data_IF_952954783425
#
_entry.id   IF_952954783425
#
_cell.length_a   1.000
_cell.length_b   1.000
_cell.length_c   1.000
_cell.angle_alpha   90.00
_cell.angle_beta   90.00
_cell.angle_gamma   90.00
#
_symmetry.space_group_name_H-M   'P 1'
#
loop_
_entity.id
_entity.type
_entity.pdbx_description
1 polymer ?
#
# COMPACT_ATOMS: atom_id res chain seq x y z
N UNK A 1 19.72 -16.95 -7.51
CA UNK A 1 19.18 -15.65 -7.12
C UNK A 1 17.18 -16.54 -6.94
N UNK A 2 16.40 -15.76 -6.02
CA UNK A 2 15.60 -16.60 -5.38
C UNK A 2 14.11 -16.11 -5.96
N UNK A 3 13.40 -16.77 -6.45
CA UNK A 3 12.26 -16.56 -6.98
C UNK A 3 11.75 -15.13 -6.58
N UNK A 4 11.79 -15.03 -5.37
CA UNK A 4 11.20 -14.05 -3.93
C UNK A 4 12.37 -12.22 -4.48
N UNK A 5 13.51 -12.71 -5.10
CA UNK A 5 14.09 -12.07 -5.11
C UNK A 5 14.01 -11.06 -6.76
N UNK A 6 13.82 -12.36 -7.57
CA UNK A 6 13.60 -11.77 -9.09
C UNK A 6 11.68 -10.84 -8.86
N UNK A 7 10.98 -11.52 -7.85
CA UNK A 7 9.70 -10.72 -8.49
C UNK A 7 9.80 -9.72 -7.51
N UNK A 8 10.42 -9.47 -6.79
CA UNK A 8 11.10 -8.06 -6.15
C UNK A 8 11.45 -6.73 -6.83
N UNK A 9 12.71 -7.41 -8.09
CA UNK A 9 13.28 -6.77 -8.91
C UNK A 9 12.43 -6.17 -9.68
N UNK A 10 11.27 -6.81 -10.74
CA UNK A 10 10.31 -6.77 -11.31
C UNK A 10 8.72 -6.01 -10.83
N UNK A 11 8.65 -6.02 -9.42
CA UNK A 11 8.02 -4.69 -8.81
C UNK A 11 9.04 -3.53 -8.91
N UNK A 12 10.28 -3.37 -8.61
CA UNK A 12 10.62 -1.84 -9.44
C UNK A 12 10.78 -1.47 -10.24
N UNK A 13 11.00 -2.13 -11.63
CA UNK A 13 10.59 -1.86 -12.63
C UNK A 13 9.15 -1.40 -13.18
N UNK A 14 8.85 -1.99 -12.62
CA UNK A 14 7.17 -1.32 -12.86
C UNK A 14 6.97 0.04 -12.62
N UNK A 15 6.40 0.86 -14.25
CA UNK A 15 6.26 2.42 -14.32
C UNK A 15 4.94 3.00 -12.83
N UNK A 16 4.80 4.00 -12.58
CA UNK A 16 3.82 3.89 -11.64
C UNK A 16 2.57 3.66 -11.84
N UNK A 17 1.99 4.37 -13.01
CA UNK A 17 0.62 3.63 -13.39
C UNK A 17 0.61 2.44 -13.35
N UNK A 18 1.40 1.52 -13.75
CA UNK A 18 1.74 0.01 -13.47
C UNK A 18 1.58 -0.75 -12.07
N UNK A 19 2.70 0.13 -11.46
CA UNK A 19 2.25 -0.58 -9.73
C UNK A 19 1.29 -0.25 -8.88
N UNK A 20 0.13 1.18 -9.53
CA UNK A 20 -1.05 1.37 -8.93
C UNK A 20 -2.13 0.51 -9.37
N UNK A 21 -2.18 -0.10 -11.02
CA UNK A 21 -2.91 -0.47 -10.90
C UNK A 21 -2.50 -2.02 -10.69
N UNK A 22 -1.49 -2.68 -10.39
CA UNK A 22 -1.22 -4.28 -9.83
C UNK A 22 -1.48 -4.32 -8.16
N UNK A 23 -1.14 -3.15 -7.47
CA UNK A 23 -1.32 -2.94 -6.26
C UNK A 23 -3.68 -3.03 -6.27
N UNK A 24 -4.39 -2.64 -7.00
CA UNK A 24 -5.46 -2.34 -7.32
C UNK A 24 -5.98 -4.02 -7.50
N UNK A 25 -5.27 -5.00 -8.33
CA UNK A 25 -5.98 -5.74 -8.70
C UNK A 25 -5.04 -6.81 -7.72
N UNK A 26 -4.26 -7.25 -6.96
CA UNK A 26 -4.25 -7.38 -5.57
C UNK A 26 -5.08 -7.33 -4.47
N UNK A 27 -5.56 -6.20 -4.44
CA UNK A 27 -6.45 -6.08 -3.27
C UNK A 27 -7.70 -6.65 -3.41
N UNK A 28 -8.13 -6.70 -5.04
CA UNK A 28 -9.53 -6.88 -5.50
C UNK A 28 -9.54 -8.50 -5.83
N UNK A 29 -8.21 -9.25 -6.02
CA UNK A 29 -8.51 -10.77 -5.73
C UNK A 29 -8.37 -11.38 -4.56
N UNK A 30 -7.23 -10.49 -3.34
CA UNK A 30 -8.01 -10.87 -1.71
C UNK A 30 -9.00 -10.52 -1.57
N UNK A 31 -10.02 -10.15 -2.12
CA UNK A 31 -11.61 -9.56 -2.07
C UNK A 31 -11.39 -8.23 -1.03
N UNK A 32 -10.60 -7.52 -0.40
CA UNK A 32 -10.48 -6.30 -0.01
C UNK A 32 -11.11 -5.51 -0.12
N UNK A 33 -11.32 -5.21 -1.55
CA UNK A 33 -11.26 -3.82 -2.09
C UNK A 33 -13.29 -3.30 -1.65
N UNK A 34 -14.22 -3.82 -1.21
CA UNK A 34 -15.29 -3.58 -0.69
C UNK A 34 -15.23 -3.46 0.96
N UNK A 35 -13.56 -4.05 1.69
CA UNK A 35 -13.29 -3.34 3.28
C UNK A 35 -12.43 -1.52 2.81
N UNK A 36 -11.99 -1.82 1.56
CA UNK A 36 -11.23 -0.68 1.32
C UNK A 36 -12.10 0.50 0.68
N UNK A 37 -13.23 0.67 0.08
CA UNK A 37 -14.25 1.35 -0.03
C UNK A 37 -15.11 1.85 1.15
N UNK A 38 -15.11 1.09 2.24
CA UNK A 38 -15.84 1.14 3.64
C UNK A 38 -15.13 2.33 4.37
N UNK A 39 -13.66 2.36 4.16
CA UNK A 39 -12.53 3.24 4.52
C UNK A 39 -12.41 4.69 3.96
N UNK A 40 -13.66 5.65 4.60
CA UNK A 40 -14.08 6.77 4.05
C UNK A 40 -12.66 8.00 5.00
N UNK A 41 -11.71 7.34 5.30
CA UNK A 41 -10.72 8.17 5.42
C UNK A 41 -9.67 8.81 4.37
N UNK A 42 -9.72 9.87 4.64
CA UNK A 42 -9.11 11.11 3.78
C UNK A 42 -7.75 11.14 3.50
N UNK A 43 -7.08 10.91 2.66
CA UNK A 43 -5.75 11.41 2.55
C UNK A 43 -4.62 11.88 3.69
N UNK A 44 -5.24 13.23 3.86
CA UNK A 44 -4.99 14.15 5.18
C UNK A 44 -5.06 13.33 6.67
N UNK A 45 -6.56 12.76 6.53
CA UNK A 45 -6.74 12.14 7.99
C UNK A 45 -5.68 10.72 8.18
N UNK A 46 -5.42 10.26 7.37
CA UNK A 46 -4.51 9.17 7.03
C UNK A 46 -3.10 9.50 7.33
N UNK A 47 -2.69 10.53 6.69
CA UNK A 47 -1.46 11.16 6.98
C UNK A 47 -0.74 11.37 8.66
N UNK A 48 -1.73 12.30 9.56
CA UNK A 48 -1.66 12.88 10.62
C UNK A 48 -1.91 11.26 11.45
N UNK A 49 -2.81 10.35 11.27
CA UNK A 49 -3.29 8.96 12.16
C UNK A 49 -1.49 8.54 11.95
N UNK A 50 -1.27 8.31 10.67
CA UNK A 50 0.49 8.00 10.54
C UNK A 50 1.42 8.36 11.51
N UNK A 51 1.62 10.36 11.24
CA UNK A 51 2.27 10.99 12.14
C UNK A 51 2.33 10.64 13.78
N UNK A 52 0.95 10.31 14.17
CA UNK A 52 0.72 10.15 15.63
C UNK A 52 1.07 8.79 16.45
N UNK A 53 0.99 7.51 15.20
CA UNK A 53 1.72 6.35 14.86
C UNK A 53 3.01 6.47 15.46
N UNK A 54 4.00 7.53 14.91
CA UNK A 54 5.32 7.65 15.04
C UNK A 54 6.16 7.39 14.18
N UNK A 55 5.32 6.95 12.66
CA UNK A 55 5.82 7.27 11.45
C UNK A 55 6.26 8.80 10.59
N UNK A 56 7.78 8.32 10.39
CA UNK A 56 8.59 9.37 10.02
C UNK A 56 8.62 8.98 8.39
N UNK A 57 8.30 10.44 7.80
CA UNK A 57 7.89 10.69 6.04
C UNK A 57 9.74 9.94 5.96
N UNK A 58 9.41 9.86 4.90
CA UNK A 58 11.01 9.34 3.78
C UNK A 58 11.03 9.79 2.65
N UNK A 59 11.84 8.85 1.77
CA UNK A 59 12.14 9.08 0.36
C UNK A 59 11.17 8.43 0.25
N UNK A 60 10.21 9.25 -1.03
CA UNK A 60 9.16 8.41 -2.42
C UNK A 60 8.11 9.47 -2.36
N UNK A 61 8.11 10.12 -3.85
CA UNK A 61 7.16 11.27 -4.02
C UNK A 61 5.99 10.81 -4.77
N UNK A 62 5.05 10.29 -4.55
CA UNK A 62 4.13 9.48 -5.45
C UNK A 62 3.64 8.07 -5.06
N UNK A 63 1.99 8.30 -5.77
CA UNK A 63 1.16 6.47 -5.42
C UNK A 63 1.85 5.46 -5.74
N UNK A 64 2.82 5.54 -7.11
CA UNK A 64 3.91 4.61 -7.94
C UNK A 64 4.80 3.63 -6.46
N UNK A 65 5.07 4.69 -5.76
CA UNK A 65 6.38 4.12 -4.38
C UNK A 65 5.61 3.61 -4.00
N UNK A 66 4.11 4.14 -2.77
CA UNK A 66 3.83 3.50 -2.03
C UNK A 66 3.34 2.18 -2.74
N UNK A 67 2.82 2.46 -4.11
CA UNK A 67 2.04 0.57 -4.33
C UNK A 67 3.17 -0.23 -4.84
N UNK A 68 4.26 0.23 -5.33
CA UNK A 68 5.96 -0.62 -5.59
C UNK A 68 6.38 -1.36 -3.77
N UNK A 69 6.09 -0.45 -2.98
CA UNK A 69 6.46 -0.55 -1.60
C UNK A 69 5.38 -1.67 -0.64
N UNK A 70 4.11 -1.39 -1.25
CA UNK A 70 3.61 -2.46 -0.40
C UNK A 70 3.55 -4.03 -1.30
N UNK A 71 3.49 -3.67 -2.43
CA UNK A 71 4.07 -5.24 -3.62
C UNK A 71 5.19 -6.24 -3.03
N UNK A 72 6.15 -5.12 -2.70
CA UNK A 72 7.40 -5.57 -2.54
C UNK A 72 7.19 -5.98 -1.31
N UNK A 73 6.60 -5.41 -0.02
CA UNK A 73 6.63 -6.14 1.35
C UNK A 73 5.21 -7.59 1.44
N UNK A 74 4.47 -7.44 0.36
CA UNK A 74 3.62 -8.66 0.20
C UNK A 74 4.30 -9.77 -0.51
N UNK A 75 4.98 -9.43 -1.22
CA UNK A 75 6.43 -10.31 -2.04
C UNK A 75 7.45 -11.02 -1.03
N UNK A 76 7.76 -10.38 -0.13
CA UNK A 76 8.61 -10.68 0.54
C UNK A 76 8.38 -11.29 2.08
N UNK A 77 6.67 -11.53 2.11
CA UNK A 77 5.96 -12.44 3.07
C UNK A 77 5.90 -13.60 2.29
N UNK A 78 5.99 -13.51 1.20
CA UNK A 78 5.98 -15.11 0.68
C UNK A 78 4.65 -15.19 -0.23
N UNK A 79 3.88 -14.09 -0.64
CA UNK A 79 2.51 -14.37 -0.95
C UNK A 79 2.78 -14.94 -2.50
N UNK A 80 2.76 -15.71 -3.14
CA UNK A 80 2.21 -15.45 -4.70
C UNK A 80 1.62 -14.91 -5.51
N UNK A 81 0.31 -14.40 -4.97
CA UNK A 81 -0.52 -13.50 -5.24
C UNK A 81 0.30 -12.62 -6.11
N UNK A 82 1.14 -11.88 -5.81
CA UNK A 82 1.38 -10.38 -6.09
C UNK A 82 2.24 -10.93 -8.12
N UNK A 83 2.57 -12.09 -8.00
CA UNK A 83 2.93 -12.46 -9.17
C UNK A 83 2.10 -12.47 -10.40
N UNK A 84 1.00 -13.05 -9.96
CA UNK A 84 0.05 -12.73 -10.90
C UNK A 84 -0.67 -11.39 -10.82
N UNK A 85 -0.39 -10.57 -10.10
CA UNK A 85 -1.35 -9.23 -10.11
C UNK A 85 -0.55 -8.74 -11.46
N UNK A 86 1.38 -8.81 -11.05
CA UNK A 86 2.24 -8.50 -11.77
C UNK A 86 2.47 -8.41 -13.17
N UNK A 87 2.25 -9.33 -13.20
CA UNK A 87 1.72 -10.63 -14.60
C UNK A 87 0.81 -9.89 -15.43
N UNK A 88 -0.14 -9.64 -14.80
CA UNK A 88 -1.46 -9.28 -15.53
C UNK A 88 -1.34 -7.64 -15.75
N UNK A 89 -0.77 -6.89 -15.09
CA UNK A 89 -0.70 -5.79 -15.63
C UNK A 89 0.74 -5.15 -16.61
N UNK A 90 1.47 -5.70 -17.08
CA UNK A 90 2.16 -6.22 -18.45
C UNK A 90 1.77 -6.35 -19.22
N UNK A 91 0.43 -7.54 -19.36
CA UNK A 91 -0.47 -7.62 -20.32
C UNK A 91 -0.98 -6.40 -20.95
N UNK A 92 -1.23 -6.57 -22.51
CA UNK A 92 -1.96 -5.41 -22.94
C UNK A 92 -3.27 -5.93 -22.87
N UNK A 93 -4.11 -5.52 -21.79
CA UNK A 93 -5.08 -5.38 -21.29
C UNK A 93 -5.61 -4.32 -20.96
N UNK A 94 -6.64 -3.67 -22.06
CA UNK A 94 -7.41 -2.58 -22.14
C UNK A 94 -7.95 -1.89 -21.12
N UNK A 95 -8.31 -2.79 -20.07
CA UNK A 95 -9.62 -3.00 -19.28
C UNK A 95 -9.77 -2.71 -17.36
N UNK A 96 -8.54 -1.25 -17.26
CA UNK A 96 -8.86 -1.47 -15.83
C UNK A 96 -9.33 0.26 -15.54
N UNK A 97 -10.17 0.41 -15.23
CA UNK A 97 -10.72 1.61 -15.05
C UNK A 97 -10.10 1.82 -13.49
N UNK A 98 -8.85 2.95 -13.05
CA UNK A 98 -8.86 3.06 -11.42
C UNK A 98 -9.85 3.23 -11.02
N UNK A 99 -10.01 2.42 -9.52
CA UNK A 99 -11.05 2.17 -8.74
C UNK A 99 -10.79 3.95 -8.06
N UNK A 100 -12.23 4.64 -7.51
CA UNK A 100 -11.99 5.57 -6.92
C UNK A 100 -11.65 5.41 -5.54
N UNK A 101 -10.75 4.45 -5.12
CA UNK A 101 -10.13 4.25 -3.71
C UNK A 101 -8.76 4.92 -3.87
N UNK A 102 -8.20 5.74 -2.74
CA UNK A 102 -6.94 6.00 -2.78
C UNK A 102 -5.69 5.09 -2.46
N UNK A 103 -4.54 5.50 -3.58
CA UNK A 103 -3.58 4.21 -3.31
C UNK A 103 -3.25 3.77 -1.39
N UNK A 104 -3.37 5.17 -0.77
CA UNK A 104 -3.44 4.84 0.27
C UNK A 104 -4.22 4.19 1.34
N UNK A 105 -5.02 4.20 0.54
CA UNK A 105 -6.68 3.46 1.59
C UNK A 105 -6.21 1.89 1.00
N UNK A 106 -5.81 1.62 -0.27
CA UNK A 106 -5.51 0.19 -0.66
C UNK A 106 -4.21 -0.16 -0.12
N UNK A 107 -3.43 0.57 0.13
CA UNK A 107 -2.01 -0.18 0.67
C UNK A 107 -2.13 -0.20 2.47
N UNK A 108 -3.13 0.81 3.00
CA UNK A 108 -3.07 0.53 4.45
C UNK A 108 -4.57 -0.80 4.35
N UNK A 109 -5.35 -1.05 3.87
CA UNK A 109 -6.18 -2.12 3.46
C UNK A 109 -5.41 -3.74 3.18
N UNK A 110 -4.57 -3.37 2.77
CA UNK A 110 -3.46 -4.76 2.65
C UNK A 110 -2.81 -5.13 4.40
N UNK A 111 -2.82 -3.75 4.49
CA UNK A 111 -2.24 -4.20 6.20
C UNK A 111 -2.55 -4.06 7.21
N UNK A 112 -3.98 -4.41 6.83
CA UNK A 112 -5.03 -4.63 7.74
C UNK A 112 -4.64 -5.73 9.21
N UNK A 113 -3.64 -6.57 9.07
CA UNK A 113 -2.82 -7.42 10.04
C UNK A 113 -1.88 -6.98 10.85
N UNK A 114 -1.77 -5.99 10.36
CA UNK A 114 -0.56 -5.04 11.18
C UNK A 114 -0.35 -3.99 11.90
N UNK A 115 -1.59 -3.28 11.20
CA UNK A 115 -2.34 -2.41 11.37
C UNK A 115 -3.64 -2.00 11.54
N UNK A 116 -4.46 -1.08 12.67
CA UNK A 116 -5.34 -1.21 13.10
C UNK A 116 -5.82 0.36 12.84
N UNK A 117 -7.11 0.11 12.08
CA UNK A 117 -7.42 1.80 11.72
C UNK A 117 -8.89 1.91 12.60
N UNK A 118 -8.83 2.87 13.32
CA UNK A 118 -10.11 3.28 14.49
C UNK A 118 -10.29 4.44 14.13
N UNK A 119 -11.94 5.23 13.90
CA UNK A 119 -12.61 5.87 14.59
C UNK A 119 -12.67 6.63 15.71
N UNK A 120 -11.98 7.28 16.69
CA UNK A 120 -12.36 7.60 17.80
C UNK A 120 -13.89 8.07 18.08
N UNK A 121 -14.64 8.51 19.62
CA UNK A 121 -15.81 8.63 19.60
C UNK A 121 -15.40 10.24 19.10
N UNK A 122 -14.80 10.60 18.48
CA UNK A 122 -14.67 12.34 18.53
C UNK A 122 -14.50 12.20 16.95
N UNK A 123 -14.96 11.70 16.42
CA UNK A 123 -15.09 11.28 14.92
C UNK A 123 -13.38 11.77 14.17
N UNK A 124 -12.26 11.30 15.00
CA UNK A 124 -11.15 11.26 14.43
C UNK A 124 -10.54 10.07 13.99
N UNK A 125 -9.59 9.89 12.81
CA UNK A 125 -9.09 8.64 12.91
C UNK A 125 -7.77 8.29 13.75
N UNK A 126 -7.81 7.32 13.92
CA UNK A 126 -6.26 6.47 14.74
C UNK A 126 -5.97 5.31 13.85
N UNK A 127 -4.27 5.24 13.82
CA UNK A 127 -3.79 4.27 13.24
C UNK A 127 -3.05 3.55 14.00
N UNK A 128 -3.12 2.49 14.81
CA UNK A 128 -1.78 1.75 15.55
C UNK A 128 -1.76 0.78 14.87
N UNK A 129 0.11 0.85 14.68
CA UNK A 129 1.00 0.21 13.99
C UNK A 129 1.75 -1.08 15.27
N UNK A 130 1.46 -2.16 15.36
CA UNK A 130 2.36 -3.39 16.17
C UNK A 130 3.76 -2.77 16.14
N UNK A 131 4.21 -2.91 17.42
CA UNK A 131 5.49 -2.87 16.96
C UNK A 131 6.67 -3.69 16.84
N UNK A 132 6.08 -5.01 16.44
CA UNK A 132 6.90 -5.72 15.22
C UNK A 132 6.72 -5.42 14.35
N UNK A 133 5.27 -5.01 13.71
CA UNK A 133 5.73 -4.16 12.01
C UNK A 133 6.71 -3.03 11.94
N UNK A 134 7.06 -2.27 12.91
CA UNK A 134 8.13 -1.38 12.93
C UNK A 134 9.60 -1.75 12.75
N UNK A 135 9.74 -2.82 13.46
CA UNK A 135 10.99 -3.21 13.14
C UNK A 135 11.05 -4.28 11.81
N UNK A 136 10.04 -4.77 11.18
CA UNK A 136 10.58 -5.18 9.65
C UNK A 136 10.62 -4.12 9.11
N UNK A 137 11.78 -4.34 8.11
CA UNK A 137 12.05 -3.36 7.02
C UNK A 137 11.26 -3.00 6.22
N UNK A 138 11.29 -4.07 5.31
CA UNK A 138 9.78 -4.02 4.55
C UNK A 138 9.06 -3.07 4.68
N UNK A 139 7.88 -3.66 5.77
CA UNK A 139 7.08 -2.99 6.09
C UNK A 139 7.27 -1.18 6.75
N UNK A 140 8.17 -1.19 7.39
CA UNK A 140 8.62 -0.04 7.89
C UNK A 140 8.59 0.91 6.40
N UNK A 141 9.07 0.13 5.42
CA UNK A 141 9.49 1.41 4.00
C UNK A 141 7.50 1.67 3.15
N UNK A 142 6.75 0.52 3.49
CA UNK A 142 5.40 0.93 3.13
C UNK A 142 4.96 2.01 3.57
N UNK A 143 5.24 1.97 5.08
CA UNK A 143 4.63 3.20 6.09
C UNK A 143 5.14 4.31 6.04
N UNK A 144 6.63 4.74 5.55
CA UNK A 144 7.38 5.51 5.47
C UNK A 144 6.60 6.01 4.09
N UNK A 145 6.58 5.31 2.66
CA UNK A 145 6.31 5.69 1.65
C UNK A 145 5.35 6.36 1.58
N UNK A 146 4.29 5.92 2.66
CA UNK A 146 2.49 6.41 2.84
C UNK A 146 2.57 7.34 3.21
N UNK A 147 3.72 7.60 4.31
CA UNK A 147 4.05 9.24 5.11
C UNK A 147 3.84 10.50 3.85
N UNK A 148 5.13 10.27 3.47
CA UNK A 148 5.82 11.03 2.59
C UNK A 148 4.87 11.37 1.43
N UNK A 149 4.23 10.31 0.54
CA UNK A 149 3.37 10.72 -0.89
C UNK A 149 1.93 11.58 0.10
N UNK A 150 1.39 10.89 1.87
CA UNK A 150 0.49 11.89 1.89
C UNK A 150 0.84 13.52 2.15
N UNK A 151 2.28 13.39 2.44
CA UNK A 151 2.87 15.04 2.98
C UNK A 151 3.21 16.21 1.68
N UNK A 152 3.69 15.09 0.58
CA UNK A 152 4.03 15.73 -0.21
C UNK A 152 3.13 16.48 -1.61
N UNK A 153 1.86 15.62 -1.44
CA UNK A 153 0.47 16.14 -2.37
C UNK A 153 0.34 17.65 -1.74
N UNK A 154 1.07 18.42 -1.13
CA UNK A 154 0.52 19.79 -0.57
C UNK A 154 0.89 21.12 -1.81
#
# INVERSE_FOLDING_TARGET
MSQRDEQVREIRELSDAEAVRALTVLVEDRGLLSSAMKIALSDEELGDALKTAGVDPGGGEGEGDVARAALEYVALSGDSVVGEAVEYVRSPMERFDPVSVSVGVLAVTLLQTEVVIKRDARGRWSVTVHKRALKDAALARVLTALLSHLTDGK
#
